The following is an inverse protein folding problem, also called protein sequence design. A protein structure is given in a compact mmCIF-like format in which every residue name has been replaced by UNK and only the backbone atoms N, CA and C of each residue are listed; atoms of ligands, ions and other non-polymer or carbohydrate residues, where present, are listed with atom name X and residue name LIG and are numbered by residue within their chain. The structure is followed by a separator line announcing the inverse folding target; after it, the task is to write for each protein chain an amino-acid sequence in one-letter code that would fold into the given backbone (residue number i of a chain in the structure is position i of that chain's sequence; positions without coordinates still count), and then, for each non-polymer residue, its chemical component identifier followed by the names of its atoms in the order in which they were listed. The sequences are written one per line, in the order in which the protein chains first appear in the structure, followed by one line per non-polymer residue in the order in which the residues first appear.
data_IF_048316842557
#
_entry.id   IF_048316842557
#
_cell.length_a   1.000
_cell.length_b   1.000
_cell.length_c   1.000
_cell.angle_alpha   90.00
_cell.angle_beta   90.00
_cell.angle_gamma   90.00
#
_symmetry.space_group_name_H-M   'P 1'
#
loop_
_entity.id
_entity.type
_entity.pdbx_description
1 polymer ?
#
# COMPACT_ATOMS: atom_id res chain seq x y z
N UNK A 1 -0.27 -42.76 -37.92
CA UNK A 1 -1.01 -42.97 -36.14
C UNK A 1 -0.25 -42.02 -35.56
N UNK A 2 1.20 -42.15 -35.52
CA UNK A 2 2.16 -41.39 -34.30
C UNK A 2 1.64 -39.96 -34.43
N UNK A 3 1.41 -39.47 -35.57
CA UNK A 3 1.30 -37.85 -35.40
C UNK A 3 -0.19 -37.45 -35.83
N UNK A 4 -1.42 -38.59 -35.80
CA UNK A 4 -2.61 -38.10 -35.41
C UNK A 4 -2.62 -37.93 -33.94
N UNK A 5 -2.61 -39.04 -33.15
CA UNK A 5 -2.32 -38.96 -31.49
C UNK A 5 -1.84 -37.57 -31.02
N UNK A 6 -0.84 -36.84 -31.37
CA UNK A 6 -0.17 -35.89 -30.70
C UNK A 6 -1.32 -34.43 -31.21
N UNK A 7 -1.82 -34.33 -32.68
CA UNK A 7 -2.40 -33.57 -32.98
C UNK A 7 -3.93 -33.37 -32.12
N UNK A 8 -4.50 -34.58 -31.81
CA UNK A 8 -5.37 -34.97 -30.85
C UNK A 8 -5.47 -34.85 -29.87
N UNK A 9 -4.21 -35.11 -28.97
CA UNK A 9 -3.94 -34.32 -27.85
C UNK A 9 -3.66 -32.94 -27.49
N UNK A 10 -2.84 -32.19 -28.75
CA UNK A 10 -3.09 -31.12 -28.45
C UNK A 10 -4.63 -30.24 -28.78
N UNK A 11 -5.25 -30.63 -29.46
CA UNK A 11 -6.16 -30.45 -29.09
C UNK A 11 -7.52 -30.39 -28.53
N UNK A 12 -7.06 -32.05 -27.78
CA UNK A 12 -7.43 -31.65 -26.35
C UNK A 12 -6.95 -31.15 -25.38
N UNK A 13 -6.08 -30.51 -25.62
CA UNK A 13 -5.16 -29.32 -24.90
C UNK A 13 -5.64 -28.14 -24.50
N UNK A 14 -6.10 -27.76 -25.74
CA UNK A 14 -6.34 -26.52 -26.20
C UNK A 14 -8.01 -26.60 -25.72
N UNK A 15 -8.91 -27.61 -26.31
CA UNK A 15 -10.41 -27.45 -25.68
C UNK A 15 -10.19 -27.21 -23.69
N UNK A 16 -9.83 -27.74 -23.17
CA UNK A 16 -8.86 -27.96 -21.43
C UNK A 16 -8.53 -26.91 -21.24
N UNK A 17 -7.90 -26.07 -21.94
CA UNK A 17 -7.49 -24.91 -21.72
C UNK A 17 -7.84 -23.54 -22.73
N UNK A 18 -9.02 -23.66 -23.20
CA UNK A 18 -9.58 -22.03 -22.92
C UNK A 18 -10.19 -21.13 -22.14
N UNK A 19 -10.00 -21.47 -21.10
CA UNK A 19 -10.18 -20.58 -19.38
C UNK A 19 -8.90 -20.54 -18.92
N UNK A 20 -8.19 -21.80 -18.98
CA UNK A 20 -6.95 -22.07 -17.96
C UNK A 20 -5.62 -20.60 -18.09
N UNK A 21 -4.99 -20.26 -18.98
CA UNK A 21 -4.04 -19.08 -18.23
C UNK A 21 -4.74 -17.84 -18.54
N UNK A 22 -6.31 -17.59 -18.71
CA UNK A 22 -6.89 -17.01 -17.79
C UNK A 22 -6.72 -16.52 -16.43
N UNK A 23 -7.63 -17.81 -16.00
CA UNK A 23 -7.59 -18.13 -14.17
C UNK A 23 -6.26 -17.76 -13.59
N UNK A 24 -5.01 -18.09 -14.19
CA UNK A 24 -4.04 -18.44 -13.61
C UNK A 24 -3.31 -17.16 -13.41
N UNK A 25 -3.67 -16.17 -14.41
CA UNK A 25 -3.06 -15.20 -14.43
C UNK A 25 -3.78 -13.99 -13.74
N UNK A 26 -5.47 -14.33 -13.69
CA UNK A 26 -6.12 -13.69 -12.86
C UNK A 26 -5.67 -13.74 -11.43
N UNK A 27 -5.66 -15.09 -10.77
CA UNK A 27 -5.41 -15.54 -9.39
C UNK A 27 -4.12 -14.89 -9.13
N UNK A 28 -2.98 -15.34 -9.97
CA UNK A 28 -1.62 -14.56 -10.10
C UNK A 28 -1.94 -12.56 -9.40
N UNK A 29 -3.11 -11.79 -10.67
CA UNK A 29 -3.22 -10.68 -10.52
C UNK A 29 -3.79 -10.43 -9.09
N UNK A 30 -4.75 -11.11 -8.74
CA UNK A 30 -5.30 -10.99 -7.62
C UNK A 30 -4.44 -10.86 -5.96
N UNK A 31 -3.73 -11.98 -6.22
CA UNK A 31 -2.67 -12.12 -5.20
C UNK A 31 -1.42 -10.92 -5.24
N UNK A 32 -1.12 -10.57 -6.42
CA UNK A 32 -0.35 -9.28 -6.29
C UNK A 32 -1.13 -8.00 -6.01
N UNK A 33 -2.41 -8.13 -6.36
CA UNK A 33 -3.33 -6.76 -5.74
C UNK A 33 -3.41 -6.45 -4.28
N UNK A 34 -3.59 -8.25 -3.88
CA UNK A 34 -4.03 -8.19 -2.52
C UNK A 34 -2.59 -8.24 -1.53
N UNK A 35 -1.20 -8.30 -2.00
CA UNK A 35 0.17 -8.05 -1.72
C UNK A 35 0.38 -6.51 -1.57
N UNK A 36 -0.27 -5.65 -2.64
CA UNK A 36 -0.05 -4.30 -2.91
C UNK A 36 -0.89 -3.22 -2.15
N UNK A 37 -1.92 -3.82 -1.59
CA UNK A 37 -3.14 -3.36 -0.60
C UNK A 37 -2.40 -3.45 1.07
N UNK A 38 -1.89 -4.86 1.36
CA UNK A 38 -1.42 -4.76 2.61
C UNK A 38 -0.31 -4.23 2.72
N UNK A 39 0.60 -3.95 1.31
CA UNK A 39 1.90 -2.97 1.75
C UNK A 39 1.20 -1.94 2.05
N UNK A 40 0.58 -1.18 1.60
CA UNK A 40 -0.10 0.31 1.45
C UNK A 40 -0.79 0.40 2.29
N UNK A 41 -2.05 -0.18 3.08
CA UNK A 41 -2.37 -0.20 4.38
C UNK A 41 -1.01 0.15 5.77
N UNK A 42 -0.36 -1.59 5.75
CA UNK A 42 0.99 -1.04 6.41
C UNK A 42 1.95 0.47 6.77
N UNK A 43 2.03 0.58 5.55
CA UNK A 43 2.62 1.63 5.40
C UNK A 43 1.76 3.36 5.64
N UNK A 44 0.33 3.34 5.62
CA UNK A 44 -0.58 4.00 5.58
C UNK A 44 -0.53 4.41 7.65
N UNK A 45 -0.43 3.10 8.19
CA UNK A 45 -0.71 2.87 9.75
C UNK A 45 0.80 3.48 10.03
N UNK A 46 1.91 2.90 9.48
CA UNK A 46 3.24 3.52 10.24
C UNK A 46 3.23 4.52 10.23
N UNK A 47 2.85 5.74 9.21
CA UNK A 47 2.56 7.01 8.81
C UNK A 47 1.68 7.85 9.78
N UNK A 48 0.50 7.00 10.06
CA UNK A 48 -0.24 7.82 11.00
C UNK A 48 0.45 7.79 12.38
N UNK A 49 0.85 6.56 12.53
CA UNK A 49 2.07 6.71 13.78
C UNK A 49 2.77 7.69 14.08
N UNK A 50 3.95 8.03 13.48
CA UNK A 50 4.61 8.93 13.02
C UNK A 50 4.28 10.10 12.79
N UNK A 51 3.06 10.67 12.19
CA UNK A 51 2.46 11.54 12.04
C UNK A 51 1.68 11.96 13.78
N UNK A 52 1.42 10.68 14.73
CA UNK A 52 1.07 11.39 15.95
C UNK A 52 2.05 11.58 17.29
N UNK A 53 3.03 10.99 16.85
CA UNK A 53 4.16 11.25 17.69
C UNK A 53 5.01 12.63 16.94
N UNK A 54 4.92 12.76 16.00
CA UNK A 54 5.51 14.52 15.55
C UNK A 54 4.41 15.42 16.20
N UNK A 55 3.10 15.11 16.15
CA UNK A 55 1.90 15.98 16.58
C UNK A 55 2.55 16.04 18.17
N UNK A 56 2.79 15.22 18.94
CA UNK A 56 3.10 14.83 20.17
C UNK A 56 3.81 15.76 20.67
N UNK A 57 5.19 15.59 20.04
CA UNK A 57 6.45 16.09 20.63
C UNK A 57 6.13 17.77 19.75
N UNK A 58 5.78 18.28 19.10
CA UNK A 58 5.14 19.85 18.97
C UNK A 58 4.17 20.10 20.12
N UNK A 59 3.55 19.31 20.47
CA UNK A 59 2.80 20.07 21.59
C UNK A 59 3.76 20.00 22.75
N UNK A 60 4.19 19.09 23.08
CA UNK A 60 4.97 19.10 24.84
C UNK A 60 6.28 20.53 24.06
N UNK A 61 6.57 20.84 22.91
CA UNK A 61 7.62 21.72 22.91
C UNK A 61 7.01 22.90 22.47
N UNK A 62 5.69 23.25 22.42
CA UNK A 62 4.91 24.50 22.90
C UNK A 62 4.88 24.93 23.99
N UNK A 63 4.65 23.99 24.80
CA UNK A 63 4.22 24.01 26.15
C UNK A 63 5.64 24.48 26.94
N UNK A 64 6.98 23.62 26.84
CA UNK A 64 7.92 24.31 27.12
C UNK A 64 8.42 25.82 26.76
N UNK A 65 7.80 25.61 25.76
CA UNK A 65 7.95 27.52 24.84
C UNK A 65 7.43 28.42 25.72
N UNK A 66 5.87 28.15 25.68
CA UNK A 66 5.21 28.94 26.48
C UNK A 66 5.42 28.97 27.72
N UNK A 67 5.78 28.15 28.40
CA UNK A 67 6.12 27.64 29.76
C UNK A 67 7.79 28.73 29.86
N UNK A 68 8.34 29.13 28.82
CA UNK A 68 9.93 29.75 29.40
C UNK A 68 9.77 30.70 28.72
N UNK A 69 8.97 31.44 27.46
CA UNK A 69 8.93 32.87 27.02
C UNK A 69 7.36 33.63 27.32
N UNK A 70 6.41 32.83 27.72
CA UNK A 70 4.96 33.69 27.95
C UNK A 70 4.74 34.10 26.65
N UNK A 71 4.19 35.02 26.41
CA UNK A 71 2.86 35.81 25.76
C UNK A 71 4.56 36.73 24.73
N UNK A 72 5.61 36.34 24.90
CA UNK A 72 6.60 36.86 24.39
C UNK A 72 6.87 36.75 23.28
N UNK A 73 6.39 35.66 22.78
CA UNK A 73 6.63 34.28 21.11
C UNK A 73 4.65 34.34 20.99
N UNK A 74 4.72 33.84 19.94
CA UNK A 74 3.25 33.28 19.19
C UNK A 74 3.41 32.51 17.88
N UNK A 75 3.43 31.49 18.32
CA UNK A 75 3.60 30.13 17.52
C UNK A 75 2.76 29.17 16.61
N UNK A 76 1.39 30.55 16.40
CA UNK A 76 0.18 29.49 15.52
C UNK A 76 0.76 30.30 14.17
N UNK A 77 1.53 31.65 13.83
CA UNK A 77 1.77 32.08 12.91
C UNK A 77 2.62 31.15 12.03
N UNK A 78 3.65 30.59 12.31
CA UNK A 78 4.66 29.78 11.93
C UNK A 78 3.85 28.23 11.28
N UNK A 79 2.96 28.04 11.52
CA UNK A 79 2.68 26.50 10.98
C UNK A 79 1.86 26.13 9.60
N UNK A 80 1.56 27.90 9.13
CA UNK A 80 0.75 27.32 7.60
C UNK A 80 1.96 27.80 7.04
N UNK A 81 3.04 27.16 6.84
CA UNK A 81 3.97 27.69 5.42
C UNK A 81 2.60 27.04 3.95
N UNK A 82 2.68 28.12 3.31
CA UNK A 82 2.40 27.63 2.00
C UNK A 82 3.53 26.93 1.58
#
# INVERSE_FOLDING_TARGET
ETNENLEDAYNKLILACEDVPFQIVKDEVESRIEQMKEVASKNLEKLEEEKATVVAHMGELKKVLYGKFGDSINLEEVLIGE
#
